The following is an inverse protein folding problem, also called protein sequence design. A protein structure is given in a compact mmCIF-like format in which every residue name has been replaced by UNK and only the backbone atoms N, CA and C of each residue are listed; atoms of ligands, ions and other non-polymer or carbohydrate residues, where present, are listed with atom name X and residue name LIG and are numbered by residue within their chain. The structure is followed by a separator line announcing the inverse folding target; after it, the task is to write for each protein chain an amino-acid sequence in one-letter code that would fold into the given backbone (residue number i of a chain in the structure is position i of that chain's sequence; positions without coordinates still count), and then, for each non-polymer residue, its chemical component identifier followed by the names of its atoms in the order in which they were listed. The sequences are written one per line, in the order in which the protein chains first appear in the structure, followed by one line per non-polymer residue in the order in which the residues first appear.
data_IF_153914580006
#
_entry.id   IF_153914580006
#
_cell.length_a   1.000
_cell.length_b   1.000
_cell.length_c   1.000
_cell.angle_alpha   90.00
_cell.angle_beta   90.00
_cell.angle_gamma   90.00
#
_symmetry.space_group_name_H-M   'P 1'
#
loop_
_entity.id
_entity.type
_entity.pdbx_description
1 polymer ?
#
# COMPACT_ATOMS: atom_id res chain seq x y z
N UNK A 1 19.18 -1.93 -14.04
CA UNK A 1 18.20 -2.61 -13.52
C UNK A 1 18.64 -3.36 -12.14
N UNK A 2 17.82 -3.21 -11.31
CA UNK A 2 18.29 -3.56 -9.91
C UNK A 2 18.07 -5.38 -9.78
N UNK A 3 18.66 -6.33 -9.92
CA UNK A 3 18.42 -7.62 -9.49
C UNK A 3 17.33 -7.70 -8.77
N UNK A 4 15.85 -8.13 -9.21
CA UNK A 4 14.89 -8.36 -8.43
C UNK A 4 15.54 -9.19 -7.18
N UNK A 5 15.08 -8.98 -5.91
CA UNK A 5 15.52 -10.31 -4.66
C UNK A 5 14.72 -11.48 -5.27
N UNK A 6 16.03 -12.50 -5.42
CA UNK A 6 15.66 -13.85 -5.72
C UNK A 6 14.72 -14.36 -4.52
N UNK A 7 13.96 -13.66 -3.76
CA UNK A 7 12.51 -14.37 -3.15
C UNK A 7 11.32 -13.37 -2.86
N UNK A 8 11.59 -12.93 -4.32
CA UNK A 8 9.95 -12.12 -4.51
C UNK A 8 9.07 -13.22 -4.88
N UNK A 9 7.96 -13.72 -3.70
CA UNK A 9 7.20 -14.25 -4.34
C UNK A 9 6.26 -13.74 -5.62
N UNK A 10 5.78 -14.66 -6.61
CA UNK A 10 5.26 -14.14 -7.57
C UNK A 10 3.68 -13.60 -7.58
N UNK A 11 3.07 -14.41 -6.21
CA UNK A 11 2.05 -14.03 -6.19
C UNK A 11 1.40 -12.88 -5.48
N UNK A 12 2.30 -12.05 -4.79
CA UNK A 12 2.63 -10.64 -4.33
C UNK A 12 2.52 -10.02 -5.19
N UNK A 13 3.51 -9.92 -5.92
CA UNK A 13 3.94 -9.04 -7.27
C UNK A 13 2.20 -8.84 -8.45
N UNK A 14 2.09 -10.29 -8.44
CA UNK A 14 0.61 -10.29 -9.33
C UNK A 14 -0.39 -9.25 -8.43
N UNK A 15 -1.06 -10.00 -7.27
CA UNK A 15 -1.64 -9.14 -6.44
C UNK A 15 -1.51 -7.60 -6.30
N UNK A 16 -0.39 -7.37 -6.29
CA UNK A 16 0.04 -5.73 -5.99
C UNK A 16 -0.46 -5.32 -7.42
N UNK A 17 0.14 -5.86 -8.69
CA UNK A 17 -0.44 -5.60 -9.79
C UNK A 17 -2.09 -5.23 -10.05
N UNK A 18 -3.08 -6.17 -9.90
CA UNK A 18 -4.16 -6.45 -9.93
C UNK A 18 -4.37 -4.79 -8.68
N UNK A 19 -4.34 -4.67 -7.77
CA UNK A 19 -4.74 -3.52 -6.43
C UNK A 19 -4.35 -2.65 -7.11
N UNK A 20 -3.05 -1.75 -8.04
CA UNK A 20 -3.06 -0.82 -8.26
C UNK A 20 -3.53 -0.80 -9.48
N UNK A 21 -4.10 -1.87 -10.35
CA UNK A 21 -5.12 -1.18 -12.14
C UNK A 21 -5.91 -1.52 -11.53
N UNK A 22 -6.33 -1.76 -10.58
CA UNK A 22 -7.52 -1.50 -10.31
C UNK A 22 -8.19 0.19 -9.37
N UNK A 23 -7.40 0.66 -9.77
CA UNK A 23 -7.21 1.89 -9.30
C UNK A 23 -7.94 3.40 -9.43
N UNK A 24 -9.44 2.82 -9.79
CA UNK A 24 -10.65 3.99 -9.43
C UNK A 24 -10.24 4.81 -8.40
N UNK A 25 -10.25 3.54 -7.14
CA UNK A 25 -10.79 3.70 -6.11
C UNK A 25 -9.37 4.15 -4.70
N UNK A 26 -8.52 4.08 -5.04
CA UNK A 26 -6.64 4.50 -4.29
C UNK A 26 -6.00 5.62 -4.74
N UNK A 27 -6.26 6.71 -5.50
CA UNK A 27 -5.49 7.43 -5.69
C UNK A 27 -5.85 8.62 -4.62
N UNK A 28 -4.73 9.29 -3.49
CA UNK A 28 -3.46 8.26 -3.80
C UNK A 28 -3.59 6.55 -3.39
N UNK A 29 -2.13 5.73 -3.31
CA UNK A 29 -1.84 4.32 -2.93
C UNK A 29 -2.17 4.78 -1.60
N UNK A 30 -2.46 4.34 -0.67
CA UNK A 30 -2.00 4.04 0.51
C UNK A 30 -1.34 2.90 0.88
N UNK A 31 -0.18 3.15 0.57
CA UNK A 31 0.86 2.16 1.15
C UNK A 31 0.64 1.16 2.15
N UNK A 32 0.34 1.27 3.44
CA UNK A 32 0.14 0.47 5.06
C UNK A 32 -1.50 -0.02 4.49
N UNK A 33 -2.04 0.47 4.04
CA UNK A 33 -3.57 -0.17 3.68
C UNK A 33 -3.53 -1.43 3.00
N UNK A 34 -2.59 -0.97 1.58
CA UNK A 34 -2.33 -1.91 0.34
C UNK A 34 -1.59 -2.62 0.78
N UNK A 35 -0.58 -2.72 1.80
CA UNK A 35 0.07 -4.24 2.38
C UNK A 35 -0.97 -5.26 2.94
N UNK A 36 -1.52 -4.69 3.67
CA UNK A 36 -2.56 -5.48 4.51
C UNK A 36 -3.51 -5.90 3.88
N UNK A 37 -4.29 -5.27 2.84
CA UNK A 37 -4.95 -6.15 1.11
C UNK A 37 -3.97 -7.07 0.83
N UNK A 38 -3.29 -6.95 0.43
CA UNK A 38 -2.27 -8.16 -0.21
C UNK A 38 -2.16 -9.20 0.79
N UNK A 39 -1.55 -8.75 2.42
CA UNK A 39 -2.01 -9.81 3.24
C UNK A 39 -2.83 -10.83 3.78
N UNK A 40 -3.97 -10.34 3.14
CA UNK A 40 -5.32 -11.00 3.36
C UNK A 40 -5.83 -11.60 1.99
N UNK A 41 -4.70 -11.75 0.88
CA UNK A 41 -5.19 -12.13 -0.21
C UNK A 41 -3.87 -13.31 -0.55
N UNK A 42 -2.93 -12.95 -0.43
CA UNK A 42 -1.57 -13.78 -0.86
C UNK A 42 -1.29 -14.53 0.65
N UNK A 43 -0.94 -15.88 0.45
CA UNK A 43 -0.17 -16.17 1.47
C UNK A 43 1.58 -16.48 1.40
N UNK A 44 2.16 -15.30 1.60
CA UNK A 44 3.69 -15.05 1.63
C UNK A 44 4.59 -15.13 3.11
N UNK A 45 5.65 -15.43 2.72
CA UNK A 45 6.62 -15.30 3.21
C UNK A 45 7.35 -14.47 3.87
N UNK A 46 6.91 -13.07 2.92
CA UNK A 46 7.56 -11.63 2.89
C UNK A 46 7.40 -10.67 4.14
N UNK A 47 8.42 -10.20 4.66
CA UNK A 47 7.45 -9.65 5.76
C UNK A 47 7.07 -7.90 5.64
N UNK A 48 6.20 -7.08 6.20
CA UNK A 48 5.23 -6.57 5.43
C UNK A 48 5.90 -5.17 4.85
N UNK A 49 7.41 -4.79 5.48
CA UNK A 49 8.26 -3.93 4.77
C UNK A 49 8.54 -4.58 3.91
N UNK A 50 8.58 -5.64 3.30
CA UNK A 50 9.59 -6.01 1.40
C UNK A 50 7.72 -5.85 0.88
N UNK A 51 6.92 -6.38 1.11
CA UNK A 51 5.44 -6.02 0.29
C UNK A 51 5.46 -4.53 0.53
N UNK A 52 5.50 -3.70 1.23
CA UNK A 52 5.57 -2.18 1.17
C UNK A 52 6.65 -1.66 0.09
N UNK A 53 7.96 -2.25 0.04
CA UNK A 53 9.14 -1.73 -0.84
C UNK A 53 8.78 -2.10 -2.32
N UNK A 54 7.79 -2.82 -1.88
CA UNK A 54 7.31 -3.81 -3.74
C UNK A 54 5.95 -2.69 -4.11
N UNK A 55 5.71 -2.32 -3.06
CA UNK A 55 3.95 -1.19 -3.96
C UNK A 55 4.51 0.12 -3.63
N UNK A 56 5.72 0.51 -3.30
CA UNK A 56 5.85 2.04 -3.28
C UNK A 56 7.37 1.20 -4.46
N UNK A 57 7.75 0.61 -5.18
CA UNK A 57 8.63 0.01 -6.59
C UNK A 57 7.71 0.49 -7.60
N UNK A 58 6.22 -0.71 -7.77
CA UNK A 58 5.50 -0.84 -8.73
C UNK A 58 4.43 0.01 -8.82
N UNK A 59 4.26 1.15 -7.77
CA UNK A 59 3.71 2.01 -8.07
C UNK A 59 4.05 3.86 -8.60
N UNK A 60 5.66 3.82 -8.07
CA UNK A 60 6.46 4.67 -8.69
C UNK A 60 6.79 4.43 -10.02
N UNK A 61 6.80 3.32 -11.05
CA UNK A 61 6.55 3.20 -11.98
C UNK A 61 5.69 3.59 -13.24
N UNK A 62 4.51 3.36 -11.79
CA UNK A 62 3.42 3.83 -12.53
C UNK A 62 2.87 5.45 -12.79
N UNK A 63 3.63 5.87 -12.09
CA UNK A 63 3.94 7.26 -11.68
C UNK A 63 2.46 7.76 -10.45
N UNK A 64 2.25 6.71 -10.01
CA UNK A 64 0.90 6.87 -9.36
C UNK A 64 1.49 7.88 -8.01
N UNK A 65 0.35 9.22 -7.54
CA UNK A 65 0.18 9.28 -5.90
C UNK A 65 0.36 8.68 -5.00
N UNK A 66 1.39 8.81 -4.07
CA UNK A 66 1.34 7.32 -2.63
C UNK A 66 0.73 8.25 -0.97
N UNK A 67 0.09 7.70 -0.44
CA UNK A 67 0.51 8.13 0.93
C UNK A 67 0.75 7.10 1.73
N UNK A 68 1.89 7.81 2.48
CA UNK A 68 2.56 7.02 3.72
C UNK A 68 1.83 7.22 5.62
N UNK A 69 0.88 5.94 5.55
CA UNK A 69 -0.17 6.34 6.69
C UNK A 69 0.53 5.78 7.64
N UNK A 70 0.78 6.43 8.91
CA UNK A 70 1.14 5.38 10.22
C UNK A 70 -0.50 4.32 10.58
N UNK A 71 0.30 2.89 10.67
CA UNK A 71 -1.06 1.86 11.21
C UNK A 71 -1.56 2.64 12.78
N UNK A 72 -2.98 2.96 12.56
CA UNK A 72 -3.86 3.16 13.29
C UNK A 72 -3.84 4.53 14.10
N UNK A 73 -3.17 5.32 12.86
CA UNK A 73 -3.17 7.15 12.98
C UNK A 73 -3.78 7.42 12.08
N UNK A 74 -5.91 7.35 12.40
CA UNK A 74 -6.45 8.10 11.82
C UNK A 74 -6.12 9.93 11.68
N UNK A 75 -5.21 10.33 11.16
CA UNK A 75 -4.86 11.66 11.06
C UNK A 75 -5.91 12.22 10.70
N UNK A 76 -7.42 12.30 11.26
CA UNK A 76 -8.54 13.14 11.67
C UNK A 76 -8.48 13.77 13.35
N UNK A 77 -7.86 14.72 13.06
CA UNK A 77 -8.28 15.89 14.29
C UNK A 77 -9.39 15.62 13.92
N UNK A 78 -10.49 15.30 15.45
CA UNK A 78 -11.71 15.04 15.80
C UNK A 78 -11.94 16.57 16.21
N UNK A 79 -12.35 17.32 15.84
CA UNK A 79 -13.59 19.02 15.76
C UNK A 79 -13.73 18.76 17.15
N UNK A 80 -13.95 18.95 18.59
CA UNK A 80 -15.16 18.93 18.99
C UNK A 80 -16.11 19.96 18.85
N UNK A 81 -17.51 19.68 18.94
CA UNK A 81 -18.81 20.14 18.86
C UNK A 81 -18.82 21.42 19.56
N UNK A 82 -18.48 22.00 20.51
CA UNK A 82 -18.49 22.67 21.13
C UNK A 82 -17.43 24.17 20.62
N UNK A 83 -17.22 23.84 19.39
CA UNK A 83 -16.32 25.18 18.22
C UNK A 83 -17.29 25.28 17.47
N UNK A 84 -18.67 24.57 16.89
CA UNK A 84 -19.48 25.08 16.18
C UNK A 84 -20.69 25.95 16.90
N UNK A 85 -20.57 26.97 17.87
CA UNK A 85 -20.95 27.42 18.24
C UNK A 85 -21.12 29.21 18.40
#
# INVERSE_FOLDING_TARGET
MRELPKDIDADVVIEISRLLDDNALFAPVRVHELTARVRQKVKTGLPDRSIEELIVEMASLRRLAMAFELPGSENVVQIPERLLR
#
